data_IF_614226352013
#
_entry.id   IF_614226352013
#
_cell.length_a   1.000
_cell.length_b   1.000
_cell.length_c   1.000
_cell.angle_alpha   90.00
_cell.angle_beta   90.00
_cell.angle_gamma   90.00
#
_symmetry.space_group_name_H-M   'P 1'
#
loop_
_entity.id
_entity.type
_entity.pdbx_description
1 polymer ?
#
# COMPACT_ATOMS: atom_id res chain seq x y z
N UNK A 1 -9.85 -26.34 -6.67
CA UNK A 1 -11.16 -26.17 -6.07
C UNK A 1 -11.32 -25.84 -4.08
N UNK A 2 -9.85 -26.43 -3.74
CA UNK A 2 -9.56 -26.58 -2.44
C UNK A 2 -10.28 -24.36 -1.50
N UNK A 3 -9.20 -24.14 -2.30
CA UNK A 3 -9.21 -22.53 -1.92
C UNK A 3 -10.78 -22.07 -1.90
N UNK A 4 -11.61 -22.09 -3.21
CA UNK A 4 -13.05 -21.50 -3.24
C UNK A 4 -13.68 -22.28 -2.26
N UNK A 5 -13.61 -23.68 -1.94
CA UNK A 5 -14.36 -24.27 -0.30
C UNK A 5 -13.85 -23.46 0.42
N UNK A 6 -12.92 -23.34 1.01
CA UNK A 6 -12.99 -22.80 2.49
C UNK A 6 -13.64 -20.72 2.34
N UNK A 7 -13.29 -20.62 1.22
CA UNK A 7 -14.34 -19.13 0.87
C UNK A 7 -15.54 -19.27 1.27
N UNK A 8 -15.94 -20.40 0.45
CA UNK A 8 -17.60 -21.09 0.83
C UNK A 8 -18.40 -21.33 2.55
N UNK A 9 -17.12 -21.53 3.02
CA UNK A 9 -17.73 -22.34 4.06
C UNK A 9 -17.15 -21.88 5.71
N UNK A 10 -16.16 -20.88 5.78
CA UNK A 10 -15.85 -20.21 6.53
C UNK A 10 -16.86 -19.00 6.78
N UNK A 11 -17.00 -18.01 7.93
CA UNK A 11 -17.26 -16.63 8.00
C UNK A 11 -16.12 -15.27 7.30
N UNK A 12 -16.58 -14.18 7.51
CA UNK A 12 -16.04 -13.54 6.73
C UNK A 12 -15.05 -13.10 7.57
N UNK A 13 -15.01 -12.73 9.39
CA UNK A 13 -13.54 -13.00 9.62
C UNK A 13 -12.55 -13.84 9.90
N UNK A 14 -13.29 -14.94 9.56
CA UNK A 14 -12.53 -16.26 9.39
C UNK A 14 -11.40 -16.16 8.21
N UNK A 15 -12.43 -16.05 6.86
CA UNK A 15 -11.46 -15.82 5.44
C UNK A 15 -10.43 -14.44 5.13
N UNK A 16 -11.01 -13.23 6.16
CA UNK A 16 -10.08 -12.49 6.35
C UNK A 16 -8.93 -12.94 7.15
N UNK A 17 -9.19 -13.54 8.51
CA UNK A 17 -7.56 -14.13 8.80
C UNK A 17 -6.80 -14.82 8.05
N UNK A 18 -7.45 -15.76 7.49
CA UNK A 18 -7.28 -16.37 6.23
C UNK A 18 -6.44 -15.84 5.17
N UNK A 19 -7.07 -14.51 4.44
CA UNK A 19 -6.89 -14.15 3.31
C UNK A 19 -5.64 -13.28 4.60
N UNK A 20 -5.38 -12.69 5.28
CA UNK A 20 -4.11 -11.85 6.04
C UNK A 20 -2.90 -13.18 6.65
N UNK A 21 -3.33 -13.86 6.83
CA UNK A 21 -2.43 -14.86 7.09
C UNK A 21 -1.31 -15.22 6.13
N UNK A 22 -2.21 -16.05 4.62
CA UNK A 22 -1.47 -15.71 3.28
C UNK A 22 -0.72 -14.90 2.69
N UNK A 23 -1.03 -13.75 2.68
CA UNK A 23 -0.81 -12.47 2.53
C UNK A 23 0.71 -12.09 3.40
N UNK A 24 0.62 -12.40 4.73
CA UNK A 24 1.36 -11.93 5.99
C UNK A 24 3.04 -13.00 5.37
N UNK A 25 2.31 -14.76 4.93
CA UNK A 25 3.11 -15.48 4.59
C UNK A 25 4.30 -14.71 3.59
N UNK A 26 3.51 -14.79 2.04
CA UNK A 26 3.83 -14.53 1.12
C UNK A 26 4.85 -13.39 1.16
N UNK A 27 4.27 -11.99 1.66
CA UNK A 27 4.92 -10.75 1.85
C UNK A 27 6.18 -11.15 2.44
N UNK A 28 6.88 -11.80 3.48
CA UNK A 28 7.82 -12.16 4.68
C UNK A 28 9.00 -12.90 3.30
N UNK A 29 8.38 -13.68 2.58
CA UNK A 29 9.08 -14.69 1.59
C UNK A 29 9.24 -13.70 0.43
N UNK A 30 8.63 -12.72 0.26
CA UNK A 30 9.06 -11.98 -1.08
C UNK A 30 10.03 -10.67 -0.31
N UNK A 31 9.98 -10.28 0.74
CA UNK A 31 10.89 -9.42 1.71
C UNK A 31 11.87 -10.65 1.76
N UNK A 32 11.80 -11.71 1.87
CA UNK A 32 13.33 -12.24 2.09
C UNK A 32 14.36 -12.37 0.84
N UNK A 33 13.58 -12.89 -0.26
CA UNK A 33 13.64 -12.72 -1.42
C UNK A 33 14.60 -11.44 -2.07
N UNK A 34 13.86 -10.55 -1.66
CA UNK A 34 14.59 -8.64 -2.03
C UNK A 34 15.28 -8.38 -1.24
N UNK A 35 15.17 -7.82 0.14
CA UNK A 35 15.65 -7.68 1.05
C UNK A 35 16.83 -8.37 2.05
N UNK A 36 16.86 -10.02 1.54
CA UNK A 36 17.91 -10.50 2.45
C UNK A 36 17.40 -10.67 3.77
N UNK A 37 16.74 -10.13 4.70
CA UNK A 37 16.08 -10.06 5.76
C UNK A 37 14.94 -11.25 5.92
N UNK A 38 14.74 -12.18 7.00
CA UNK A 38 13.99 -12.82 7.45
C UNK A 38 13.43 -12.68 8.74
N UNK A 39 12.26 -12.30 8.99
CA UNK A 39 10.97 -12.31 10.29
C UNK A 39 11.66 -13.88 11.37
N UNK A 40 11.48 -13.62 12.18
CA UNK A 40 11.21 -15.08 13.27
C UNK A 40 10.24 -15.46 13.13
N UNK A 41 9.83 -16.92 12.98
CA UNK A 41 7.71 -17.16 13.29
C UNK A 41 7.23 -16.79 14.37
N UNK A 42 8.07 -16.33 15.09
CA UNK A 42 6.63 -15.66 16.09
C UNK A 42 6.61 -13.94 15.43
N UNK A 43 7.77 -13.41 15.24
CA UNK A 43 7.47 -11.73 14.07
C UNK A 43 6.36 -12.05 12.90
N UNK A 44 6.11 -13.13 12.30
CA UNK A 44 4.97 -13.20 11.42
C UNK A 44 3.96 -13.86 12.03
N UNK A 45 3.92 -14.32 13.11
CA UNK A 45 2.72 -14.62 13.55
C UNK A 45 1.98 -12.93 14.21
N UNK A 46 3.23 -12.45 14.89
CA UNK A 46 2.62 -11.39 15.53
C UNK A 46 2.42 -10.47 14.57
N UNK A 47 2.59 -9.93 13.23
CA UNK A 47 2.11 -9.31 12.26
C UNK A 47 0.78 -9.56 11.77
N UNK A 48 0.61 -11.07 11.42
CA UNK A 48 -0.20 -10.83 11.13
C UNK A 48 -1.44 -10.63 12.58
N UNK A 49 -1.41 -11.21 13.06
CA UNK A 49 -2.18 -10.59 14.07
C UNK A 49 -2.60 -9.33 14.07
N UNK A 50 -1.52 -8.26 14.43
CA UNK A 50 -1.59 -7.33 14.16
C UNK A 50 -2.05 -6.78 13.28
N UNK A 51 -2.26 -6.95 12.27
CA UNK A 51 -2.74 -6.78 10.76
C UNK A 51 -3.86 -7.05 10.74
N UNK A 52 -4.71 -8.06 11.26
CA UNK A 52 -6.27 -8.00 11.65
C UNK A 52 -6.55 -7.23 12.53
N UNK A 53 -5.98 -6.93 13.35
CA UNK A 53 -6.77 -6.21 14.71
C UNK A 53 -6.76 -4.84 14.35
N UNK A 54 -5.77 -4.43 12.92
CA UNK A 54 -5.75 -2.95 12.52
C UNK A 54 -7.17 -3.08 11.50
N UNK A 55 -7.20 -3.97 10.94
CA UNK A 55 -7.99 -4.24 9.68
C UNK A 55 -10.01 -4.41 10.33
N UNK A 56 -9.64 -4.64 11.40
CA UNK A 56 -11.06 -5.00 12.01
C UNK A 56 -11.25 -3.25 12.90
N UNK A 57 -10.47 -2.59 13.18
CA UNK A 57 -10.37 -1.09 13.58
C UNK A 57 -10.36 -0.31 12.45
N UNK A 58 -10.53 -0.62 11.44
CA UNK A 58 -10.59 0.02 10.07
C UNK A 58 -12.21 -0.53 9.48
N UNK A 59 -12.75 -1.38 9.83
CA UNK A 59 -13.97 -1.95 9.33
C UNK A 59 -15.00 -1.18 10.08
N UNK A 60 -14.53 -0.97 11.69
CA UNK A 60 -15.22 -0.29 12.16
C UNK A 60 -15.19 1.01 12.12
N UNK A 61 -14.10 1.67 11.69
CA UNK A 61 -14.07 3.13 11.56
C UNK A 61 -14.55 3.13 10.01
N UNK A 62 -15.22 2.28 9.25
CA UNK A 62 -15.80 2.58 7.87
C UNK A 62 -17.03 2.44 8.36
N UNK A 63 -17.56 1.43 8.87
CA UNK A 63 -19.04 2.15 9.48
C UNK A 63 -19.36 3.22 9.86
N UNK A 64 -18.76 3.60 10.74
CA UNK A 64 -18.72 5.11 11.31
C UNK A 64 -18.47 5.81 10.45
N UNK A 65 -17.55 5.48 9.21
CA UNK A 65 -17.90 6.92 7.85
C UNK A 65 -18.19 6.60 6.91
N UNK A 66 -19.34 6.51 7.11
CA UNK A 66 -20.64 6.73 5.68
C UNK A 66 -20.42 7.90 5.11
N UNK A 67 -19.04 8.13 4.74
CA UNK A 67 -18.49 9.13 3.92
C UNK A 67 -19.21 8.72 2.24
N UNK A 68 -19.96 9.29 1.49
CA UNK A 68 -20.19 9.10 0.05
C UNK A 68 -19.02 8.51 -0.68
N UNK A 69 -18.57 7.29 -1.19
CA UNK A 69 -17.74 7.22 -1.88
C UNK A 69 -17.74 8.37 -3.19
N UNK A 70 -17.24 9.02 -2.85
CA UNK A 70 -17.12 10.47 -3.79
C UNK A 70 -15.68 10.04 -4.76
N UNK A 71 -16.01 8.98 -5.53
CA UNK A 71 -14.88 9.32 -7.17
C UNK A 71 -14.11 10.42 -7.37
N UNK A 72 -12.79 10.82 -7.22
CA UNK A 72 -12.26 11.65 -7.41
C UNK A 72 -12.74 12.38 -8.84
N UNK A 73 -12.79 13.36 -8.84
CA UNK A 73 -13.28 14.52 -10.11
C UNK A 73 -11.93 15.08 -10.42
N UNK A 74 -11.55 15.41 -11.46
CA UNK A 74 -10.34 16.48 -11.84
C UNK A 74 -10.60 17.77 -10.93
N UNK A 75 -10.22 18.64 -10.43
CA UNK A 75 -10.47 20.08 -10.26
C UNK A 75 -10.61 20.57 -11.53
N UNK A 76 -11.67 21.81 -10.85
CA UNK A 76 -11.93 22.52 -12.48
C UNK A 76 -10.65 23.48 -12.35
N UNK A 77 -10.81 24.06 -13.80
CA UNK A 77 -9.94 24.83 -14.66
C UNK A 77 -8.28 24.50 -14.47
N UNK A 78 -7.45 25.52 -14.41
CA UNK A 78 -6.01 25.18 -14.57
C UNK A 78 -5.35 24.55 -13.85
N UNK A 79 -6.15 23.82 -12.56
CA UNK A 79 -5.19 22.87 -11.69
C UNK A 79 -4.18 21.55 -12.14
N UNK A 80 -3.59 21.00 -11.55
CA UNK A 80 -2.74 20.75 -11.71
C UNK A 80 -2.43 19.60 -10.57
N UNK A 81 -2.70 17.82 -11.02
CA UNK A 81 -2.66 16.93 -10.12
C UNK A 81 -1.22 16.50 -10.28
N UNK A 82 -0.99 16.12 -8.82
CA UNK A 82 0.61 15.92 -8.83
C UNK A 82 -0.17 14.36 -7.75
N UNK A 83 0.59 13.11 -8.40
CA UNK A 83 0.73 11.90 -8.17
C UNK A 83 1.98 11.32 -7.99
N UNK A 84 2.15 10.49 -6.22
CA UNK A 84 3.65 10.45 -5.72
C UNK A 84 3.03 8.77 -5.70
N UNK A 85 4.08 8.18 -6.02
CA UNK A 85 3.82 6.69 -5.27
C UNK A 85 5.71 6.70 -5.46
N UNK A 86 5.73 5.10 -4.57
CA UNK A 86 7.26 4.62 -4.66
C UNK A 86 7.14 3.48 -4.31
N UNK A 87 8.35 2.52 -5.01
CA UNK A 87 8.64 1.45 -5.02
C UNK A 87 9.97 0.76 -5.23
N UNK A 88 10.10 -0.38 -4.37
CA UNK A 88 11.57 -1.28 -3.68
C UNK A 88 11.95 -1.66 -5.26
N UNK A 89 13.14 -1.82 -6.29
CA UNK A 89 13.41 -2.48 -6.67
C UNK A 89 14.88 -3.16 -6.53
N UNK A 90 15.31 -4.01 -7.55
CA UNK A 90 16.84 -4.38 -7.16
C UNK A 90 18.27 -3.39 -7.30
N UNK A 91 18.00 -2.20 -7.69
CA UNK A 91 18.33 -0.98 -7.70
C UNK A 91 18.60 -0.20 -6.42
N UNK A 92 17.44 -0.44 -5.74
CA UNK A 92 17.03 0.59 -4.57
C UNK A 92 15.84 0.86 -4.38
N UNK A 93 15.02 1.81 -3.05
CA UNK A 93 13.97 2.69 -3.48
C UNK A 93 14.10 3.57 -4.38
N UNK A 94 12.77 3.89 -4.80
CA UNK A 94 12.30 4.10 -6.38
C UNK A 94 10.93 5.10 -6.24
N UNK A 95 10.87 6.65 -6.19
CA UNK A 95 9.85 7.62 -6.36
C UNK A 95 9.51 7.77 -7.99
N UNK A 96 8.24 7.91 -8.22
CA UNK A 96 7.64 8.09 -8.89
C UNK A 96 6.67 9.04 -8.99
N UNK A 97 6.85 9.88 -9.54
CA UNK A 97 5.93 11.74 -9.61
C UNK A 97 5.37 11.62 -11.00
N UNK A 98 4.00 12.09 -11.19
CA UNK A 98 3.24 12.13 -12.36
C UNK A 98 2.20 13.41 -11.92
N UNK A 99 1.94 14.44 -12.62
CA UNK A 99 1.82 15.54 -12.80
C UNK A 99 0.80 15.69 -14.30
N UNK A 100 -0.31 15.78 -14.19
CA UNK A 100 -1.75 15.59 -14.69
C UNK A 100 -2.42 16.82 -15.11
N UNK A 101 -3.19 17.61 -16.05
CA UNK A 101 -3.89 18.31 -16.17
C UNK A 101 -5.41 17.66 -16.03
N UNK A 102 -6.04 18.68 -16.00
CA UNK A 102 -7.86 18.28 -15.56
C UNK A 102 -8.48 17.22 -16.96
N UNK A 103 -7.72 17.01 -17.91
CA UNK A 103 -7.99 16.34 -18.89
C UNK A 103 -7.03 14.90 -19.11
N UNK A 104 -6.82 14.42 -17.55
CA UNK A 104 -6.04 13.32 -17.36
C UNK A 104 -4.38 13.68 -18.16
N UNK A 105 -4.04 14.57 -19.49
CA UNK A 105 -3.17 14.42 -19.79
C UNK A 105 -1.73 14.64 -19.60
N UNK A 106 -0.60 13.64 -19.24
CA UNK A 106 0.78 14.15 -18.33
C UNK A 106 1.48 15.03 -19.02
N UNK A 107 1.22 16.09 -17.67
CA UNK A 107 2.26 17.50 -18.23
C UNK A 107 3.50 17.11 -18.05
N UNK A 108 3.92 16.11 -17.10
CA UNK A 108 5.28 16.05 -16.38
C UNK A 108 4.95 14.80 -15.65
N UNK A 109 6.44 13.76 -15.88
CA UNK A 109 6.76 12.69 -15.05
C UNK A 109 8.26 12.85 -14.96
N UNK A 110 8.53 12.02 -13.16
CA UNK A 110 10.33 12.28 -12.61
C UNK A 110 9.71 11.21 -11.96
N UNK A 111 11.27 10.63 -12.22
CA UNK A 111 11.74 9.40 -11.34
C UNK A 111 13.08 9.63 -10.59
N UNK A 112 13.09 9.07 -9.28
CA UNK A 112 14.06 9.20 -8.26
C UNK A 112 14.69 8.39 -7.20
N UNK A 113 15.83 7.86 -7.39
CA UNK A 113 16.41 6.81 -6.30
C UNK A 113 16.93 7.79 -5.40
N UNK A 114 16.31 6.62 -4.66
CA UNK A 114 16.74 7.02 -2.99
C UNK A 114 17.60 5.84 -2.57
N UNK A 115 18.47 6.57 -1.90
CA UNK A 115 19.91 5.57 -1.25
C UNK A 115 19.65 5.60 0.42
N UNK A 116 19.21 6.69 0.87
CA UNK A 116 19.57 7.38 1.74
C UNK A 116 18.21 6.66 3.24
N UNK A 117 17.40 6.22 2.65
CA UNK A 117 15.93 5.92 3.31
C UNK A 117 15.63 4.57 3.26
N UNK A 118 14.80 4.24 4.86
CA UNK A 118 14.75 2.94 5.09
C UNK A 118 13.43 2.27 4.02
N UNK A 119 12.20 2.80 3.90
CA UNK A 119 11.08 2.30 3.66
C UNK A 119 10.98 3.00 2.31
N UNK A 120 9.59 2.53 1.39
CA UNK A 120 9.19 3.10 0.52
C UNK A 120 8.26 3.55 0.65
N UNK A 121 7.45 3.56 2.13
CA UNK A 121 6.50 4.71 2.81
C UNK A 121 7.53 5.98 2.94
N UNK A 122 8.50 6.29 3.76
CA UNK A 122 9.34 7.79 4.13
C UNK A 122 9.76 8.22 2.65
N UNK A 123 10.39 7.37 1.38
CA UNK A 123 10.57 7.95 0.10
C UNK A 123 9.43 8.29 -0.54
N UNK A 124 7.83 8.02 -0.54
CA UNK A 124 6.90 8.45 -1.29
C UNK A 124 6.35 9.77 0.05
N UNK A 125 6.77 10.30 1.16
CA UNK A 125 6.71 11.21 2.16
C UNK A 125 7.61 11.95 2.24
N UNK A 126 8.94 11.39 1.80
CA UNK A 126 10.28 12.93 1.24
C UNK A 126 10.01 13.01 0.13
N UNK A 127 9.44 12.05 -0.88
CA UNK A 127 8.92 13.18 -2.60
C UNK A 127 7.77 13.99 -2.42
N UNK A 128 6.86 13.53 -1.25
CA UNK A 128 5.87 14.32 -1.56
C UNK A 128 6.55 16.15 -0.89
N UNK A 129 7.02 15.75 0.24
CA UNK A 129 7.62 17.00 1.05
C UNK A 129 9.00 17.94 0.56
N UNK A 130 9.54 17.12 -0.64
CA UNK A 130 10.36 18.08 -1.27
C UNK A 130 9.51 18.99 -2.53
N UNK A 131 8.31 18.41 -3.26
CA UNK A 131 7.73 19.36 -3.71
C UNK A 131 6.74 20.14 -3.83
N UNK A 132 6.18 20.15 -2.33
CA UNK A 132 5.34 20.91 -1.48
C UNK A 132 6.41 22.09 -0.67
N UNK A 133 7.39 22.15 -0.69
CA UNK A 133 8.75 23.18 -0.21
C UNK A 133 8.95 24.12 -1.11
#
# INVERSE_FOLDING_TARGET
EWLTWIFRSYTESQQCLFGCGLWSIWSDKNRNLHEGKTHSRIGVANFTKNYVCELDCLIERKTTFVGKKENWKPPNGQSIKINFDALFDCLGLKSRIVARNANEEVLASNSRLHMTVGTTFDVEALTCFELCS
#
